data_IF_362115807803
#
_entry.id   IF_362115807803
#
_cell.length_a   1.000
_cell.length_b   1.000
_cell.length_c   1.000
_cell.angle_alpha   90.00
_cell.angle_beta   90.00
_cell.angle_gamma   90.00
#
_symmetry.space_group_name_H-M   'P 1'
#
loop_
_entity.id
_entity.type
_entity.pdbx_description
1 polymer ?
#
# COMPACT_ATOMS: atom_id res chain seq x y z
N UNK A 1 -20.64 -10.50 5.62
CA UNK A 1 -21.91 -9.94 5.02
C UNK A 1 -22.22 -8.37 4.66
N UNK A 2 -22.07 -8.07 3.43
CA UNK A 2 -22.24 -6.29 3.23
C UNK A 2 -23.64 -6.37 2.72
N UNK A 3 -24.16 -5.72 3.62
CA UNK A 3 -25.95 -5.14 3.64
C UNK A 3 -25.78 -4.12 2.35
N UNK A 4 -26.60 -4.55 1.50
CA UNK A 4 -27.02 -3.68 0.07
C UNK A 4 -28.15 -2.93 0.21
N UNK A 5 -27.65 -2.36 1.02
CA UNK A 5 -29.17 -1.28 0.54
C UNK A 5 -29.71 -1.04 -0.35
N UNK A 6 -31.56 -0.91 -0.05
CA UNK A 6 -32.95 -0.81 -0.99
C UNK A 6 -32.48 -1.13 -2.13
N UNK A 7 -32.02 -2.55 -2.68
CA UNK A 7 -32.50 -3.42 -3.92
C UNK A 7 -32.28 -2.07 -5.15
N UNK A 8 -31.15 -1.69 -5.26
CA UNK A 8 -31.30 -0.26 -6.33
C UNK A 8 -29.62 -0.79 -7.01
N UNK A 9 -28.94 -2.20 -6.64
CA UNK A 9 -27.60 -2.47 -7.28
C UNK A 9 -27.93 -4.30 -7.56
N UNK A 10 -27.92 -4.70 -8.81
CA UNK A 10 -28.14 -5.75 -8.79
C UNK A 10 -26.42 -6.90 -8.69
N UNK A 11 -26.58 -7.93 -8.79
CA UNK A 11 -25.16 -8.89 -8.65
C UNK A 11 -23.89 -8.16 -10.11
N UNK A 12 -24.82 -8.15 -11.25
CA UNK A 12 -23.87 -7.51 -11.85
C UNK A 12 -23.19 -6.58 -12.46
N UNK A 13 -23.76 -5.71 -10.95
CA UNK A 13 -22.93 -4.31 -10.93
C UNK A 13 -22.02 -4.26 -9.44
N UNK A 14 -21.92 -5.69 -9.35
CA UNK A 14 -20.80 -6.05 -8.27
C UNK A 14 -19.44 -5.81 -9.05
N UNK A 15 -18.17 -5.67 -8.99
CA UNK A 15 -16.75 -6.52 -9.45
C UNK A 15 -17.14 -7.79 -8.81
N UNK A 16 -16.58 -8.44 -10.11
CA UNK A 16 -16.27 -9.47 -9.57
C UNK A 16 -15.19 -9.64 -8.85
N UNK A 17 -14.59 -11.19 -8.28
CA UNK A 17 -13.74 -10.58 -7.40
C UNK A 17 -11.97 -10.31 -8.25
N UNK A 18 -11.84 -10.78 -9.39
CA UNK A 18 -11.00 -10.66 -10.10
C UNK A 18 -10.75 -9.45 -10.49
N UNK A 19 -11.89 -8.72 -10.56
CA UNK A 19 -11.60 -7.23 -11.23
C UNK A 19 -11.45 -5.95 -10.24
N UNK A 20 -11.89 -7.02 -8.78
CA UNK A 20 -11.82 -6.12 -7.31
C UNK A 20 -10.02 -6.55 -7.07
N UNK A 21 -9.26 -7.99 -7.07
CA UNK A 21 -7.73 -7.77 -7.12
C UNK A 21 -7.03 -7.17 -7.75
N UNK A 22 -7.33 -7.32 -9.30
CA UNK A 22 -6.44 -6.38 -10.17
C UNK A 22 -6.58 -4.77 -9.85
N UNK A 23 -7.86 -4.11 -9.62
CA UNK A 23 -8.51 -2.72 -8.89
C UNK A 23 -7.55 -2.35 -7.81
N UNK A 24 -7.28 -3.14 -6.99
CA UNK A 24 -6.81 -2.96 -5.69
C UNK A 24 -4.74 -2.73 -5.94
N UNK A 25 -4.64 -4.12 -7.11
CA UNK A 25 -3.40 -4.28 -7.23
C UNK A 25 -2.56 -3.20 -7.98
N UNK A 26 -3.30 -2.67 -8.74
CA UNK A 26 -3.30 -1.47 -9.77
C UNK A 26 -2.77 -0.21 -9.25
N UNK A 27 -3.91 0.10 -8.74
CA UNK A 27 -4.02 1.32 -7.32
C UNK A 27 -2.44 1.02 -6.33
N UNK A 28 -2.32 -0.06 -6.14
CA UNK A 28 -1.19 -0.51 -4.90
C UNK A 28 -0.01 0.19 -5.51
N UNK A 29 0.34 -0.71 -7.03
CA UNK A 29 1.41 -0.24 -8.11
C UNK A 29 1.47 1.21 -7.97
N UNK A 30 0.22 1.95 -8.25
CA UNK A 30 0.70 3.54 -8.78
C UNK A 30 0.84 4.59 -7.15
N UNK A 31 0.48 3.79 -6.17
CA UNK A 31 0.94 4.58 -4.88
C UNK A 31 2.24 4.43 -5.15
N UNK A 32 2.60 3.37 -4.63
CA UNK A 32 4.27 2.94 -4.51
C UNK A 32 5.25 3.41 -5.15
N UNK A 33 4.53 3.49 -6.90
CA UNK A 33 5.33 4.59 -7.66
C UNK A 33 5.36 5.76 -7.26
N UNK A 34 4.17 6.35 -6.74
CA UNK A 34 4.51 7.46 -6.38
C UNK A 34 5.36 8.03 -5.15
N UNK A 35 5.49 7.23 -4.52
CA UNK A 35 6.15 6.75 -3.05
C UNK A 35 8.27 6.73 -3.23
N UNK A 36 7.83 5.61 -4.44
CA UNK A 36 9.44 5.94 -5.03
C UNK A 36 9.74 7.24 -5.97
N UNK A 37 8.96 7.85 -5.97
CA UNK A 37 9.28 9.09 -7.00
C UNK A 37 9.24 10.08 -6.10
N UNK A 38 8.73 9.88 -4.98
CA UNK A 38 8.82 11.26 -3.81
C UNK A 38 10.17 11.06 -2.91
N UNK A 39 10.35 9.76 -2.81
CA UNK A 39 12.22 9.67 -1.96
C UNK A 39 12.86 9.68 -2.67
N UNK A 40 12.68 9.67 -4.16
CA UNK A 40 14.28 10.40 -5.04
C UNK A 40 14.42 11.27 -4.56
N UNK A 41 13.32 12.34 -3.95
CA UNK A 41 13.35 13.58 -3.90
C UNK A 41 13.19 14.18 -2.49
N UNK A 42 13.99 13.50 -1.95
CA UNK A 42 13.64 13.37 -0.57
C UNK A 42 15.29 14.06 0.06
N UNK A 43 15.64 15.15 0.14
CA UNK A 43 17.14 15.86 0.63
C UNK A 43 17.38 15.12 2.35
N UNK A 44 16.49 14.99 3.27
CA UNK A 44 16.66 14.08 4.48
C UNK A 44 16.97 12.80 4.21
N UNK A 45 16.80 12.08 5.73
CA UNK A 45 17.03 10.95 5.74
C UNK A 45 15.92 9.84 5.09
N UNK A 46 16.00 8.68 5.15
CA UNK A 46 14.40 7.64 4.81
C UNK A 46 15.24 6.78 5.53
N UNK A 47 14.00 6.34 6.20
CA UNK A 47 14.19 4.92 7.22
C UNK A 47 12.89 4.21 6.77
N UNK A 48 13.34 2.44 7.11
CA UNK A 48 12.38 1.23 7.16
C UNK A 48 12.36 0.47 8.11
N UNK A 49 10.78 0.27 8.18
CA UNK A 49 10.66 -0.55 9.20
C UNK A 49 10.39 -2.08 8.72
N UNK A 50 11.17 -3.10 9.33
CA UNK A 50 10.65 -4.37 7.91
C UNK A 50 10.16 -5.16 9.76
N UNK A 51 8.62 -5.84 9.00
CA UNK A 51 7.94 -6.73 10.19
C UNK A 51 7.81 -8.17 9.18
N UNK A 52 8.20 -9.17 10.13
CA UNK A 52 8.22 -10.57 9.21
C UNK A 52 7.56 -11.17 10.82
N UNK A 53 6.56 -12.17 9.96
CA UNK A 53 5.90 -13.03 10.43
C UNK A 53 5.72 -14.54 10.07
N UNK A 54 5.64 -15.42 10.82
CA UNK A 54 4.98 -16.63 9.85
C UNK A 54 3.46 -16.95 10.13
N UNK A 55 2.87 -17.59 8.96
CA UNK A 55 1.40 -18.06 8.90
C UNK A 55 1.49 -19.41 9.79
N UNK A 56 0.25 -20.08 10.09
CA UNK A 56 0.81 -21.77 10.57
C UNK A 56 0.70 -22.77 9.48
N UNK A 57 0.56 -22.26 8.40
CA UNK A 57 1.46 -23.25 7.10
C UNK A 57 3.13 -23.28 7.37
N UNK A 58 3.52 -22.44 7.92
CA UNK A 58 5.16 -21.80 8.15
C UNK A 58 5.65 -20.64 6.94
N UNK A 59 4.87 -20.56 6.01
CA UNK A 59 5.55 -19.51 5.36
C UNK A 59 5.66 -18.87 6.08
N UNK A 60 6.82 -17.80 5.36
CA UNK A 60 7.21 -16.56 6.36
C UNK A 60 7.23 -15.70 5.44
N UNK A 61 6.56 -14.33 5.96
CA UNK A 61 6.17 -13.21 5.05
C UNK A 61 7.02 -11.90 5.80
N UNK A 62 7.34 -11.11 4.99
CA UNK A 62 8.10 -9.42 4.78
C UNK A 62 7.60 -8.33 5.34
N UNK A 63 6.74 -7.67 5.30
CA UNK A 63 6.47 -6.40 5.05
C UNK A 63 7.33 -5.40 5.40
N UNK A 64 7.54 -4.36 4.38
CA UNK A 64 8.67 -3.19 4.37
C UNK A 64 7.95 -2.37 4.10
N UNK A 65 7.78 -1.19 5.46
CA UNK A 65 7.30 0.14 5.67
C UNK A 65 8.36 1.19 5.35
N UNK A 66 8.58 1.99 4.16
CA UNK A 66 8.96 3.09 4.48
C UNK A 66 8.34 4.49 5.29
N UNK A 67 10.04 5.14 6.16
CA UNK A 67 8.62 6.11 6.91
C UNK A 67 10.36 7.70 6.49
N UNK A 68 10.02 8.43 6.04
CA UNK A 68 10.46 9.73 5.65
C UNK A 68 10.07 11.44 5.66
N UNK A 69 10.93 12.52 5.60
CA UNK A 69 10.31 13.99 6.17
C UNK A 69 10.50 14.74 4.80
N UNK A 70 9.88 15.31 4.32
CA UNK A 70 10.08 16.05 3.29
C UNK A 70 9.60 17.23 3.10
N UNK A 71 10.51 18.51 2.91
CA UNK A 71 9.86 20.09 3.45
C UNK A 71 8.82 20.12 1.42
N UNK A 72 7.88 20.92 2.12
CA UNK A 72 7.08 21.82 0.93
C UNK A 72 7.61 22.80 0.53
N UNK A 73 7.32 23.26 -0.55
CA UNK A 73 7.51 24.59 -0.65
C UNK A 73 7.07 26.02 -0.18
N UNK A 74 6.30 25.86 1.24
CA UNK A 74 5.71 26.74 2.19
C UNK A 74 7.24 26.27 3.17
N UNK A 75 8.08 25.38 3.23
CA UNK A 75 9.00 25.48 4.06
C UNK A 75 8.80 24.60 5.08
N UNK A 76 7.60 24.11 5.41
CA UNK A 76 7.12 22.95 6.32
C UNK A 76 7.84 21.72 5.92
N UNK A 77 7.62 21.26 6.99
CA UNK A 77 8.16 19.82 7.39
C UNK A 77 6.66 18.61 7.04
N UNK A 78 6.83 17.88 6.43
CA UNK A 78 5.84 16.70 6.37
C UNK A 78 6.22 15.18 6.38
N UNK A 79 5.71 14.54 7.53
CA UNK A 79 5.94 13.31 7.50
C UNK A 79 5.42 12.81 6.69
N UNK A 80 5.73 10.99 6.01
CA UNK A 80 5.02 10.46 5.42
C UNK A 80 5.75 8.92 5.46
N UNK A 81 4.87 7.91 5.46
CA UNK A 81 5.25 6.82 5.04
C UNK A 81 4.11 5.81 4.28
N UNK A 82 4.39 4.51 3.79
CA UNK A 82 3.68 3.63 3.04
C UNK A 82 4.35 2.32 3.17
N UNK A 83 4.00 1.40 2.80
CA UNK A 83 3.97 -0.02 2.59
C UNK A 83 5.06 0.13 0.73
N UNK A 84 5.84 -0.77 0.75
CA UNK A 84 6.68 -0.68 -0.20
C UNK A 84 7.17 -1.76 -0.90
N UNK A 85 7.05 -2.83 -0.20
CA UNK A 85 6.84 -4.11 -0.37
C UNK A 85 6.32 -5.36 0.98
N UNK A 86 5.97 -6.88 0.13
CA UNK A 86 5.58 -7.62 1.05
C UNK A 86 5.85 -8.87 0.19
N UNK A 87 7.09 -9.51 0.78
CA UNK A 87 7.41 -10.43 0.11
C UNK A 87 7.79 -11.56 0.93
N UNK A 88 7.08 -12.90 0.01
CA UNK A 88 6.91 -14.44 0.66
C UNK A 88 8.88 -14.39 0.92
N UNK A 89 8.95 -14.51 2.45
CA UNK A 89 10.36 -15.02 3.06
C UNK A 89 10.56 -16.90 2.75
N UNK A 90 11.47 -16.50 1.82
CA UNK A 90 12.00 -17.80 0.78
C UNK A 90 12.57 -18.23 1.41
#
# INVERSE_FOLDING_TARGET
MLFLGSGKIEEKDLPHWIKMTSLILDEFKKERNSFAQDMRKVEGHISYMTDLWSDPNLDSFMAIMVHYMFRRKTGQLEYQCGLIDSIPAH
#
